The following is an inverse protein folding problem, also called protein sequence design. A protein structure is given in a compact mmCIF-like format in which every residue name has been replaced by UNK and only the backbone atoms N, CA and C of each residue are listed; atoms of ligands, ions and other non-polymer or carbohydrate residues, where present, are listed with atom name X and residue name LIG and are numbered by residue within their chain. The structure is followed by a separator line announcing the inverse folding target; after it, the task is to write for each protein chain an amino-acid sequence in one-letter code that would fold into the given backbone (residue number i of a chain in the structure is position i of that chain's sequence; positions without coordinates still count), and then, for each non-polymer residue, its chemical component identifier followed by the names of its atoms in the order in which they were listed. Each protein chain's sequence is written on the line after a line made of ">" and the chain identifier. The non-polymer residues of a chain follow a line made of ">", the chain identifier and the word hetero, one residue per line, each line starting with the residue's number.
data_IF_580660337563
#
_entry.id   IF_580660337563
#
_cell.length_a   1.000
_cell.length_b   1.000
_cell.length_c   1.000
_cell.angle_alpha   90.00
_cell.angle_beta   90.00
_cell.angle_gamma   90.00
#
_symmetry.space_group_name_H-M   'P 1'
#
loop_
_entity.id
_entity.type
_entity.pdbx_description
1 polymer ?
#
# COMPACT_ATOMS: atom_id res chain seq x y z
N UNK A 1 -6.72 -16.87 -59.27
CA UNK A 1 -5.50 -17.85 -58.70
C UNK A 1 -4.82 -17.25 -57.37
N UNK A 2 -5.77 -15.86 -56.35
CA UNK A 2 -5.37 -15.60 -55.51
C UNK A 2 -6.30 -15.31 -53.99
N UNK A 3 -6.85 -16.14 -53.89
CA UNK A 3 -8.08 -16.18 -52.97
C UNK A 3 -8.12 -17.50 -51.78
N UNK A 4 -6.76 -17.81 -51.25
CA UNK A 4 -6.31 -18.55 -50.22
C UNK A 4 -5.55 -18.10 -49.39
N UNK A 5 -5.09 -16.91 -48.77
CA UNK A 5 -4.33 -16.75 -47.91
C UNK A 5 -4.67 -16.01 -46.73
N UNK A 6 -5.93 -15.10 -46.69
CA UNK A 6 -6.43 -14.35 -45.91
C UNK A 6 -6.20 -15.13 -44.31
N UNK A 7 -7.03 -16.42 -44.48
CA UNK A 7 -8.59 -17.25 -43.68
C UNK A 7 -7.13 -17.75 -42.43
N UNK A 8 -6.12 -18.50 -43.17
CA UNK A 8 -4.97 -18.84 -41.84
C UNK A 8 -4.19 -17.98 -41.01
N UNK A 9 -4.32 -16.72 -41.26
CA UNK A 9 -3.63 -15.53 -40.58
C UNK A 9 -4.50 -15.25 -39.19
N UNK A 10 -5.39 -15.19 -39.59
CA UNK A 10 -6.56 -14.89 -38.53
C UNK A 10 -7.07 -15.58 -37.15
N UNK A 11 -6.91 -17.44 -37.90
CA UNK A 11 -7.24 -18.82 -37.28
C UNK A 11 -6.03 -18.79 -36.26
N UNK A 12 -4.66 -18.50 -36.96
CA UNK A 12 -3.37 -18.55 -35.96
C UNK A 12 -3.02 -17.82 -35.13
N UNK A 13 -4.08 -16.34 -35.28
CA UNK A 13 -3.40 -15.12 -33.94
C UNK A 13 -4.80 -15.40 -33.02
N UNK A 14 -5.93 -15.90 -33.34
CA UNK A 14 -7.17 -16.14 -32.31
C UNK A 14 -6.14 -17.33 -31.11
N UNK A 15 -5.92 -18.81 -32.11
CA UNK A 15 -4.86 -19.34 -31.13
C UNK A 15 -4.21 -19.21 -30.83
N UNK A 16 -3.12 -18.33 -30.43
CA UNK A 16 -1.96 -17.64 -30.36
C UNK A 16 -2.39 -16.80 -29.29
N UNK A 17 -3.66 -16.28 -28.86
CA UNK A 17 -4.11 -15.47 -27.63
C UNK A 17 -4.57 -16.60 -26.95
N UNK A 18 -5.40 -17.33 -27.44
CA UNK A 18 -6.07 -18.29 -26.73
C UNK A 18 -4.95 -19.36 -25.59
N UNK A 19 -3.57 -19.87 -26.27
CA UNK A 19 -2.48 -20.21 -25.99
C UNK A 19 -1.69 -19.47 -24.84
N UNK A 20 -1.55 -17.56 -24.64
CA UNK A 20 -1.18 -17.10 -24.26
C UNK A 20 -1.77 -17.04 -22.91
N UNK A 21 -3.17 -16.93 -23.15
CA UNK A 21 -4.16 -16.55 -21.50
C UNK A 21 -4.29 -18.41 -21.19
N UNK A 22 -4.39 -19.18 -21.77
CA UNK A 22 -3.73 -20.52 -20.59
C UNK A 22 -2.85 -20.72 -20.19
N UNK A 23 -1.43 -19.90 -20.66
CA UNK A 23 -0.34 -20.46 -20.31
C UNK A 23 -0.26 -19.56 -19.08
N UNK A 24 -1.19 -18.56 -18.12
CA UNK A 24 -0.94 -17.72 -17.07
C UNK A 24 -1.57 -18.39 -16.35
N UNK A 25 -1.62 -19.96 -16.14
CA UNK A 25 -2.35 -20.55 -14.98
C UNK A 25 -0.97 -20.54 -14.04
N UNK A 26 -1.15 -19.47 -13.08
CA UNK A 26 -0.55 -19.39 -11.93
C UNK A 26 -0.75 -20.41 -10.98
N UNK A 27 0.49 -21.14 -10.57
CA UNK A 27 0.44 -22.38 -9.60
C UNK A 27 0.34 -21.76 -8.49
N UNK A 28 -1.26 -21.08 -7.74
CA UNK A 28 -1.26 -21.14 -6.59
C UNK A 28 -0.78 -21.79 -5.30
N UNK A 29 0.72 -21.48 -5.33
CA UNK A 29 1.42 -22.80 -4.04
C UNK A 29 0.36 -22.46 -2.51
N UNK A 30 0.00 -23.14 -1.97
CA UNK A 30 -0.83 -23.05 -0.87
C UNK A 30 -0.19 -22.25 0.28
N UNK A 31 -0.31 -21.43 0.38
CA UNK A 31 -0.10 -20.54 1.57
C UNK A 31 0.38 -21.66 3.17
N UNK A 32 1.58 -21.39 2.88
CA UNK A 32 2.22 -22.08 4.46
C UNK A 32 2.46 -21.63 5.44
N UNK A 33 2.62 -20.27 5.67
CA UNK A 33 2.49 -18.95 6.88
C UNK A 33 1.29 -19.60 7.43
N UNK A 34 1.48 -18.78 8.89
CA UNK A 34 0.41 -18.64 9.85
C UNK A 34 -0.93 -18.41 9.06
N UNK A 35 -1.90 -18.96 9.71
CA UNK A 35 -3.44 -18.71 8.99
C UNK A 35 -4.09 -18.30 10.47
N UNK A 36 -3.39 -17.87 11.07
CA UNK A 36 -3.82 -17.45 12.86
C UNK A 36 -2.94 -15.45 12.91
N UNK A 37 -3.74 -14.99 13.38
CA UNK A 37 -3.16 -13.92 14.38
C UNK A 37 -3.69 -13.09 15.12
N UNK A 38 -3.29 -12.07 15.85
CA UNK A 38 -4.31 -11.45 17.00
C UNK A 38 -5.53 -10.97 16.15
N UNK A 39 -6.42 -11.12 17.27
CA UNK A 39 -7.53 -10.20 17.05
C UNK A 39 -7.74 -9.49 16.30
N UNK A 40 -8.61 -9.31 15.21
CA UNK A 40 -8.90 -7.63 14.05
C UNK A 40 -9.53 -6.98 15.29
N UNK A 41 -9.17 -5.52 14.93
CA UNK A 41 -9.63 -4.70 16.23
C UNK A 41 -10.92 -3.80 15.27
N UNK A 42 -11.54 -4.06 15.45
CA UNK A 42 -12.79 -3.93 14.54
C UNK A 42 -13.01 -1.94 15.12
N UNK A 43 -13.67 -1.85 14.23
CA UNK A 43 -14.43 -0.31 14.41
C UNK A 43 -13.63 1.33 13.86
N UNK A 44 -14.33 2.02 14.14
CA UNK A 44 -13.90 3.14 13.51
C UNK A 44 -12.45 3.89 13.94
N UNK A 45 -11.32 3.73 13.15
CA UNK A 45 -9.62 4.47 13.98
C UNK A 45 -9.86 4.83 12.98
N UNK A 46 -8.61 6.22 13.25
CA UNK A 46 -8.87 7.34 12.53
C UNK A 46 -7.12 7.08 12.59
N UNK A 47 -6.06 6.68 11.17
CA UNK A 47 -5.18 6.25 10.65
C UNK A 47 -4.57 7.03 9.73
N UNK A 48 -3.50 7.92 10.02
CA UNK A 48 -2.91 8.87 9.35
C UNK A 48 -1.25 8.23 8.57
N UNK A 49 -1.15 7.73 7.01
CA UNK A 49 0.08 7.19 6.56
C UNK A 49 0.73 8.45 6.06
N UNK A 50 1.54 8.77 6.34
CA UNK A 50 3.07 9.89 6.12
C UNK A 50 4.21 9.02 5.36
N UNK A 51 3.97 9.14 3.80
CA UNK A 51 4.68 8.61 3.32
C UNK A 51 6.20 9.64 2.68
N UNK A 52 7.49 9.29 2.88
CA UNK A 52 8.17 9.81 2.18
C UNK A 52 7.86 11.10 1.24
N UNK A 53 7.64 9.82 0.19
CA UNK A 53 7.82 9.94 -1.40
C UNK A 53 6.46 9.22 -2.27
N UNK A 54 5.84 9.29 -2.53
CA UNK A 54 4.95 8.44 -3.12
C UNK A 54 4.92 8.52 -4.79
N UNK A 55 6.10 8.67 -5.21
CA UNK A 55 6.73 8.63 -6.66
C UNK A 55 7.88 7.22 -5.94
N UNK A 56 7.68 6.83 -4.94
CA UNK A 56 8.45 5.53 -4.69
C UNK A 56 7.09 4.28 -4.69
N UNK A 57 7.55 3.38 -5.77
CA UNK A 57 6.25 2.88 -5.64
C UNK A 57 5.93 1.64 -5.07
N UNK A 58 7.34 1.17 -4.18
CA UNK A 58 7.55 0.52 -3.02
C UNK A 58 6.76 1.14 -1.86
N UNK A 59 6.65 2.39 -1.38
CA UNK A 59 5.67 2.74 -0.54
C UNK A 59 4.34 2.96 -1.17
N UNK A 60 4.31 3.49 -2.21
CA UNK A 60 2.45 3.27 -2.45
C UNK A 60 2.18 2.07 -2.55
N UNK A 61 2.87 0.91 -3.03
CA UNK A 61 2.44 -0.73 -3.10
C UNK A 61 2.01 -0.79 -1.69
N UNK A 62 2.62 -0.35 -0.33
CA UNK A 62 2.75 -0.73 0.62
C UNK A 62 1.38 -0.03 1.16
N UNK A 63 1.14 1.47 1.52
CA UNK A 63 -0.01 2.11 1.04
C UNK A 63 -0.98 1.64 0.71
N UNK A 64 -1.42 0.96 -0.47
CA UNK A 64 -2.95 0.57 -1.17
C UNK A 64 -2.69 -0.63 -0.52
N UNK A 65 -2.12 -1.43 0.08
CA UNK A 65 -2.00 -3.21 0.46
C UNK A 65 -2.58 -2.49 2.22
N UNK A 66 -2.10 -1.53 3.04
CA UNK A 66 -2.64 -1.49 4.55
C UNK A 66 -3.96 -0.67 4.17
N UNK A 67 -4.00 0.09 3.31
CA UNK A 67 -5.44 0.94 3.31
C UNK A 67 -6.88 -0.27 2.86
N UNK A 68 -6.15 -1.16 1.61
CA UNK A 68 -6.98 -2.45 1.71
C UNK A 68 -7.61 -3.25 3.19
N UNK A 69 -6.62 -3.27 3.68
CA UNK A 69 -6.80 -4.15 4.85
C UNK A 69 -7.25 -3.38 6.05
N UNK A 70 -7.01 -2.09 5.70
CA UNK A 70 -7.90 -1.01 7.03
C UNK A 70 -8.83 -1.25 6.06
N UNK A 71 -9.56 -0.96 5.45
CA UNK A 71 -10.82 -1.16 5.17
C UNK A 71 -12.15 -2.25 5.67
N UNK A 72 -11.11 -3.73 5.40
CA UNK A 72 -11.72 -4.28 6.03
C UNK A 72 -12.55 -4.20 7.80
N UNK A 73 -11.18 -3.75 8.60
CA UNK A 73 -11.61 -3.55 9.86
C UNK A 73 -12.12 -2.08 10.11
N UNK A 74 -13.44 -1.34 9.15
CA UNK A 74 -13.93 -0.08 9.07
C UNK A 74 -12.85 0.87 9.97
N UNK A 75 -11.77 0.99 9.39
CA UNK A 75 -10.82 2.16 9.71
C UNK A 75 -10.71 3.08 8.25
N UNK A 76 -10.73 4.58 9.01
CA UNK A 76 -10.29 5.22 7.77
C UNK A 76 -8.62 5.54 8.37
N UNK A 77 -8.11 5.87 6.64
CA UNK A 77 -7.04 6.22 6.58
C UNK A 77 -7.22 7.18 5.58
N UNK A 78 -6.07 8.45 6.35
CA UNK A 78 -5.23 9.29 5.55
C UNK A 78 -3.84 9.15 5.06
N UNK A 79 -3.99 9.67 3.71
CA UNK A 79 -2.83 10.10 3.28
C UNK A 79 -2.16 11.23 3.55
N UNK A 80 -0.75 11.57 3.51
CA UNK A 80 0.13 12.39 3.93
C UNK A 80 1.42 12.31 2.39
N UNK A 81 1.74 12.93 1.87
CA UNK A 81 3.17 13.09 1.16
C UNK A 81 3.97 13.64 1.34
N UNK A 82 5.37 13.20 1.80
CA UNK A 82 6.85 14.45 1.77
C UNK A 82 7.19 14.56 0.64
N UNK A 83 6.77 14.04 -0.44
CA UNK A 83 7.62 14.72 -1.39
C UNK A 83 8.64 14.20 -1.96
N UNK A 84 9.47 13.54 -0.76
CA UNK A 84 11.30 13.23 -0.53
C UNK A 84 11.75 13.87 0.26
N UNK A 85 11.07 14.83 0.75
CA UNK A 85 11.55 16.39 1.36
C UNK A 85 11.57 16.04 2.61
N UNK A 86 12.59 16.00 3.92
CA UNK A 86 12.91 15.76 4.78
C UNK A 86 11.55 17.35 5.91
N UNK A 87 11.88 18.06 5.04
CA UNK A 87 11.20 19.37 5.97
C UNK A 87 9.67 19.68 5.96
N UNK A 88 9.21 19.09 4.37
CA UNK A 88 8.00 18.88 4.18
C UNK A 88 7.36 17.83 4.89
N UNK A 89 7.84 16.54 5.40
CA UNK A 89 7.70 15.38 5.72
C UNK A 89 7.65 15.56 7.60
N UNK A 90 8.87 16.56 7.79
CA UNK A 90 8.22 17.00 9.59
C UNK A 90 6.93 17.83 9.68
N UNK A 91 7.19 18.79 9.01
CA UNK A 91 5.35 19.96 8.68
C UNK A 91 4.51 18.85 8.68
N UNK A 92 4.29 17.86 8.01
CA UNK A 92 3.33 16.95 7.56
C UNK A 92 3.41 16.29 9.44
N UNK A 93 4.09 15.88 9.77
CA UNK A 93 3.80 15.30 10.68
C UNK A 93 3.61 15.97 12.27
N UNK A 94 4.10 16.90 11.98
CA UNK A 94 3.90 17.84 13.08
C UNK A 94 1.85 18.17 13.20
N UNK A 95 1.36 18.32 11.90
CA UNK A 95 0.43 18.95 11.89
C UNK A 95 -0.35 17.72 11.98
N UNK A 96 -0.19 16.35 11.69
CA UNK A 96 -0.80 15.17 11.72
C UNK A 96 -0.68 14.67 13.67
N UNK A 97 -0.10 15.10 13.83
CA UNK A 97 0.01 14.69 15.58
C UNK A 97 -1.42 16.01 16.10
N UNK A 98 -1.27 17.44 15.74
CA UNK A 98 -2.57 18.03 16.33
C UNK A 98 -3.69 17.24 16.15
N UNK A 99 -4.02 16.55 14.89
CA UNK A 99 -5.36 15.98 14.87
C UNK A 99 -5.76 14.54 15.51
N UNK A 100 -4.44 14.21 16.53
CA UNK A 100 -4.78 13.50 17.48
C UNK A 100 -5.17 11.77 16.94
N UNK A 101 -4.84 11.45 16.05
CA UNK A 101 -5.32 10.17 15.23
C UNK A 101 -4.98 8.99 16.23
N UNK A 102 -5.62 7.68 15.99
CA UNK A 102 -5.13 6.71 16.49
C UNK A 102 -3.76 6.04 16.85
N UNK A 103 -3.37 6.03 15.50
CA UNK A 103 -2.18 5.80 14.84
C UNK A 103 -1.73 6.98 13.89
N UNK A 104 -0.41 7.08 13.51
CA UNK A 104 0.33 6.90 12.20
C UNK A 104 1.35 6.32 11.90
N UNK A 105 1.43 5.75 10.21
CA UNK A 105 2.20 5.03 9.93
C UNK A 105 3.45 5.89 9.10
N UNK A 106 4.37 5.26 9.38
CA UNK A 106 5.22 6.28 8.97
C UNK A 106 6.09 5.39 7.92
N UNK A 107 5.74 5.61 5.96
CA UNK A 107 5.53 4.89 4.94
C UNK A 107 7.45 5.12 4.68
N UNK A 108 8.30 4.49 4.73
CA UNK A 108 10.03 4.90 4.55
C UNK A 108 10.97 5.58 4.67
N UNK A 109 10.02 5.93 6.04
CA UNK A 109 11.02 7.57 6.88
C UNK A 109 11.33 6.96 8.26
N UNK A 110 12.59 7.03 8.28
CA UNK A 110 13.55 6.68 9.50
C UNK A 110 13.00 7.27 10.64
N UNK A 111 12.68 6.61 11.76
CA UNK A 111 12.15 7.53 13.13
C UNK A 111 13.61 7.98 13.91
N UNK A 112 14.72 8.19 13.05
CA UNK A 112 15.93 8.78 13.97
C UNK A 112 16.00 9.83 13.45
N UNK A 113 15.21 10.57 12.04
CA UNK A 113 15.12 12.02 11.60
C UNK A 113 14.59 12.80 12.45
N UNK A 114 13.55 12.31 12.85
CA UNK A 114 12.35 12.78 13.70
C UNK A 114 11.87 12.79 15.04
N UNK A 115 13.12 11.96 15.83
CA UNK A 115 12.81 11.58 17.53
C UNK A 115 12.32 12.86 18.51
N UNK A 116 12.27 13.79 18.62
CA UNK A 116 11.44 14.73 18.88
C UNK A 116 10.03 15.28 18.62
N UNK A 117 9.78 14.37 17.28
CA UNK A 117 7.88 14.48 16.84
C UNK A 117 7.81 13.07 17.54
N UNK A 118 8.91 12.12 17.02
CA UNK A 118 8.08 10.46 17.84
C UNK A 118 8.08 10.28 19.46
N UNK A 119 8.76 11.17 19.69
CA UNK A 119 8.54 11.16 21.08
C UNK A 119 7.21 12.42 22.09
N UNK A 120 7.18 13.13 21.36
CA UNK A 120 5.89 14.00 20.71
C UNK A 120 4.61 13.04 21.03
N UNK A 121 4.73 12.55 19.68
CA UNK A 121 3.15 11.58 19.67
C UNK A 121 2.78 10.29 20.10
N UNK A 122 4.35 10.03 20.94
CA UNK A 122 4.00 8.98 21.87
C UNK A 122 3.64 9.66 23.24
N UNK A 123 4.27 10.87 23.59
CA UNK A 123 3.08 11.94 24.59
C UNK A 123 1.87 11.89 24.41
N UNK A 124 1.69 12.33 23.20
CA UNK A 124 0.23 12.50 22.88
C UNK A 124 -0.56 11.17 23.02
N UNK A 125 -0.24 9.64 22.81
CA UNK A 125 -0.71 8.62 23.20
C UNK A 125 -0.97 7.89 22.06
N UNK A 126 -0.68 8.19 20.92
CA UNK A 126 -0.83 7.82 19.42
C UNK A 126 0.48 7.25 18.90
N UNK A 127 -0.31 5.80 18.51
CA UNK A 127 0.67 4.45 18.45
C UNK A 127 1.21 5.14 17.21
N UNK A 128 2.43 4.34 17.01
CA UNK A 128 3.26 5.03 15.76
C UNK A 128 3.69 3.25 15.39
N UNK A 129 3.39 3.15 14.15
CA UNK A 129 4.23 2.44 13.30
C UNK A 129 5.15 2.86 11.71
N UNK A 130 6.43 2.01 11.96
CA UNK A 130 7.43 2.45 10.71
C UNK A 130 8.20 1.27 10.24
#
# INVERSE_FOLDING_TARGET
>A
MQLRLASGLLFGMVWMIAVTIAAQATILQPWDGPTSGPPAQLGKQQIVFIAQDYRNGGITSRYRAFSAAAALLDWQVQAMDGRGDLQMTRVAFAKTIEQKPHAIVLGGISPTYMTDLVSYAQRQQIKLIG
#
